data_IF_674625297973
#
_entry.id   IF_674625297973
#
_cell.length_a   1.000
_cell.length_b   1.000
_cell.length_c   1.000
_cell.angle_alpha   90.00
_cell.angle_beta   90.00
_cell.angle_gamma   90.00
#
_symmetry.space_group_name_H-M   'P 1'
#
loop_
_entity.id
_entity.type
_entity.pdbx_description
1 polymer ?
#
# COMPACT_ATOMS: atom_id res chain seq x y z
N UNK A 1 15.11 35.81 -4.68
CA UNK A 1 13.65 35.48 -5.02
C UNK A 1 14.34 33.88 -5.30
N UNK A 2 14.02 32.96 -4.07
CA UNK A 2 14.04 31.56 -4.38
C UNK A 2 13.62 30.71 -5.11
N UNK A 3 13.86 30.27 -6.07
CA UNK A 3 12.64 28.79 -7.12
C UNK A 3 11.87 28.41 -5.74
N UNK A 4 10.57 28.09 -6.01
CA UNK A 4 9.50 27.07 -5.49
C UNK A 4 9.88 26.10 -5.74
N UNK A 5 10.15 25.26 -4.76
CA UNK A 5 10.77 23.50 -5.11
C UNK A 5 9.61 23.02 -4.96
N UNK A 6 9.78 22.40 -6.54
CA UNK A 6 8.51 21.41 -7.04
C UNK A 6 8.71 20.34 -6.23
N UNK A 7 7.03 20.51 -5.55
CA UNK A 7 6.50 19.61 -4.79
C UNK A 7 6.98 18.46 -5.82
N UNK A 8 6.94 16.87 -5.64
CA UNK A 8 7.33 15.52 -6.18
C UNK A 8 6.15 15.52 -6.97
N UNK A 9 6.12 14.17 -8.12
CA UNK A 9 4.71 13.70 -8.78
C UNK A 9 3.09 13.89 -7.95
N UNK A 10 2.27 14.43 -8.50
CA UNK A 10 0.92 14.27 -8.01
C UNK A 10 0.61 12.96 -7.91
N UNK A 11 0.70 12.39 -6.58
CA UNK A 11 0.79 10.59 -6.23
C UNK A 11 -1.45 10.60 -6.25
N UNK A 12 -1.83 10.64 -7.45
CA UNK A 12 -2.95 10.70 -7.27
C UNK A 12 -3.80 10.03 -6.74
N UNK A 13 -3.29 8.38 -6.61
CA UNK A 13 -4.25 7.58 -6.06
C UNK A 13 -3.77 6.28 -5.94
N UNK A 14 -3.83 5.75 -4.38
CA UNK A 14 -3.45 4.62 -3.35
C UNK A 14 -4.92 3.74 -3.73
N UNK A 15 -4.32 2.70 -4.61
CA UNK A 15 -5.41 1.49 -5.07
C UNK A 15 -4.58 0.31 -4.24
N UNK A 16 -5.66 -0.20 -3.27
CA UNK A 16 -5.17 -1.26 -2.16
C UNK A 16 -6.41 -2.48 -3.28
N UNK A 17 -5.47 -3.40 -4.36
CA UNK A 17 -6.52 -4.28 -5.59
C UNK A 17 -6.81 -6.09 -4.97
N UNK A 18 -5.97 -6.13 -3.81
CA UNK A 18 -5.92 -7.18 -3.32
C UNK A 18 -5.75 -7.59 -2.03
N UNK A 19 -7.24 -8.12 -0.97
CA UNK A 19 -6.84 -8.16 0.10
C UNK A 19 -6.82 -9.90 0.46
N UNK A 20 -6.20 -10.81 0.75
CA UNK A 20 -6.67 -11.91 0.82
C UNK A 20 -6.11 -12.36 2.70
N UNK A 21 -6.66 -13.71 3.02
CA UNK A 21 -6.26 -13.71 4.88
C UNK A 21 -6.47 -14.96 4.75
N UNK A 22 -5.58 -15.70 5.86
CA UNK A 22 -5.88 -17.21 6.54
C UNK A 22 -5.66 -16.90 8.02
N UNK A 23 -6.79 -18.02 8.69
CA UNK A 23 -6.58 -18.31 10.44
C UNK A 23 -6.37 -19.46 10.97
N UNK A 24 -6.19 -19.30 11.86
CA UNK A 24 -6.17 -20.61 12.95
C UNK A 24 -7.03 -19.93 14.03
N UNK A 25 -6.79 -20.61 14.88
CA UNK A 25 -7.97 -19.88 15.57
C UNK A 25 -7.28 -18.87 16.96
N UNK A 26 -6.32 -18.60 16.89
CA UNK A 26 -5.71 -17.40 17.94
C UNK A 26 -4.92 -16.55 17.11
N UNK A 27 -4.57 -16.57 15.20
CA UNK A 27 -4.00 -16.34 14.78
C UNK A 27 -4.35 -16.06 12.87
N UNK A 28 -4.06 -14.84 12.58
CA UNK A 28 -4.36 -14.82 11.11
C UNK A 28 -3.19 -14.24 10.76
N UNK A 29 -3.02 -14.33 9.22
CA UNK A 29 -2.38 -14.01 8.06
C UNK A 29 -3.07 -13.00 7.37
N UNK A 30 -3.38 -11.14 7.59
CA UNK A 30 -3.68 -10.62 6.60
C UNK A 30 -2.52 -10.13 5.42
N UNK A 31 -2.95 -10.36 3.67
CA UNK A 31 -1.98 -9.58 2.64
C UNK A 31 -2.16 -8.75 1.89
N UNK A 32 -2.26 -7.11 1.93
CA UNK A 32 -3.01 -6.56 0.58
C UNK A 32 -1.58 -6.31 -0.03
N UNK A 33 -1.80 -6.03 -1.35
CA UNK A 33 -1.25 -4.98 -2.28
C UNK A 33 -1.37 -3.25 -2.24
N UNK A 34 -0.02 -2.85 -2.51
CA UNK A 34 -0.47 -1.31 -2.96
C UNK A 34 0.09 -1.23 -4.27
N UNK A 35 -0.39 -0.92 -5.03
CA UNK A 35 -0.43 0.18 -6.32
C UNK A 35 -0.70 1.72 -6.28
N UNK A 36 0.35 2.28 -6.81
CA UNK A 36 0.88 3.59 -6.77
C UNK A 36 0.64 4.41 -8.07
N UNK A 37 -0.51 5.05 -8.32
CA UNK A 37 -0.23 5.36 -9.90
C UNK A 37 0.36 7.03 -10.21
N UNK A 38 0.70 6.91 -10.88
CA UNK A 38 1.18 8.46 -11.02
C UNK A 38 0.47 9.53 -12.56
N UNK A 39 0.02 10.38 -12.93
CA UNK A 39 -0.67 10.86 -13.21
C UNK A 39 0.13 12.14 -13.60
N UNK A 40 1.37 12.34 -14.88
CA UNK A 40 1.43 13.61 -14.99
C UNK A 40 1.16 14.56 -15.60
N UNK A 41 0.84 15.58 -15.45
CA UNK A 41 0.25 17.06 -16.76
C UNK A 41 0.93 16.84 -17.35
N UNK A 42 0.65 17.18 -18.79
CA UNK A 42 -0.47 17.88 -18.75
C UNK A 42 -1.49 16.15 -18.40
N UNK A 43 -2.85 15.73 -17.98
CA UNK A 43 -3.61 14.72 -17.72
C UNK A 43 -4.08 13.86 -18.40
N UNK A 44 -3.88 14.24 -19.64
CA UNK A 44 -3.91 13.21 -21.05
C UNK A 44 -3.04 12.01 -21.31
N UNK A 45 -1.96 11.92 -20.10
CA UNK A 45 -1.15 10.70 -20.09
C UNK A 45 -2.04 9.43 -19.47
N UNK A 46 -1.47 8.33 -20.22
CA UNK A 46 -1.69 6.80 -19.16
C UNK A 46 -1.36 7.04 -18.24
N UNK A 47 -2.07 6.90 -17.04
CA UNK A 47 -1.78 6.35 -15.91
C UNK A 47 -0.38 5.13 -15.65
N UNK A 48 0.85 5.90 -15.05
CA UNK A 48 1.85 4.31 -14.90
C UNK A 48 1.85 4.16 -13.28
N UNK A 49 2.52 2.59 -13.22
CA UNK A 49 2.76 2.61 -11.89
C UNK A 49 3.73 2.97 -11.18
N UNK A 50 3.52 3.61 -10.47
CA UNK A 50 4.73 4.54 -9.94
C UNK A 50 5.50 3.83 -9.02
N UNK A 51 4.89 3.10 -7.93
CA UNK A 51 5.45 2.22 -7.52
C UNK A 51 4.60 0.40 -6.94
N UNK A 52 4.63 -0.17 -6.43
CA UNK A 52 4.42 -1.48 -6.10
C UNK A 52 4.99 -2.18 -5.10
N UNK A 53 4.28 -2.47 -4.32
CA UNK A 53 4.68 -3.19 -3.16
C UNK A 53 2.93 -4.27 -2.29
N UNK A 54 3.58 -5.45 -1.16
CA UNK A 54 2.92 -5.61 -0.62
C UNK A 54 3.29 -6.11 0.43
N UNK A 55 1.89 -5.61 2.04
CA UNK A 55 1.87 -5.72 2.44
C UNK A 55 1.72 -7.05 2.97
N UNK A 56 2.54 -8.17 4.32
CA UNK A 56 1.84 -9.03 5.00
C UNK A 56 1.90 -8.75 6.30
N UNK A 57 0.54 -8.70 6.95
CA UNK A 57 0.07 -8.57 8.49
C UNK A 57 -0.28 -9.31 9.03
N UNK A 58 0.38 -9.77 9.83
CA UNK A 58 0.38 -11.08 11.29
C UNK A 58 -0.99 -10.04 12.04
N UNK A 59 -2.31 -10.90 12.06
CA UNK A 59 -3.10 -10.40 13.22
C UNK A 59 -3.17 -11.56 14.26
N UNK A 60 -3.65 -11.48 15.61
CA UNK A 60 -3.30 -12.04 16.94
C UNK A 60 -4.86 -11.59 17.25
N UNK A 61 -5.26 -12.83 17.86
CA UNK A 61 -6.51 -12.55 18.87
C UNK A 61 -5.72 -12.40 20.53
N UNK A 62 -6.63 -11.04 21.05
CA UNK A 62 -6.31 -11.02 22.24
C UNK A 62 -7.45 -10.71 22.91
N UNK A 63 -8.17 -11.54 23.95
CA UNK A 63 -9.05 -11.05 24.53
C UNK A 63 -10.44 -11.38 24.17
N UNK A 64 -10.49 -12.06 22.85
CA UNK A 64 -11.65 -11.92 21.76
C UNK A 64 -12.02 -11.40 20.79
N UNK A 65 -10.54 -9.94 20.89
CA UNK A 65 -10.50 -9.34 19.56
C UNK A 65 -9.58 -9.60 19.05
N UNK A 66 -9.19 -9.04 17.68
CA UNK A 66 -8.06 -9.20 16.54
C UNK A 66 -7.58 -8.44 16.32
N UNK A 67 -6.04 -8.45 16.76
CA UNK A 67 -5.05 -6.87 16.61
C UNK A 67 -4.25 -7.34 15.47
N UNK A 68 -3.87 -5.98 14.95
CA UNK A 68 -2.31 -6.21 13.97
C UNK A 68 -1.45 -6.10 14.96
N UNK A 69 -0.58 -7.14 14.86
CA UNK A 69 0.83 -7.88 16.19
C UNK A 69 1.64 -6.53 15.17
N UNK A 70 2.00 -6.96 13.71
CA UNK A 70 2.73 -5.77 12.64
C UNK A 70 2.79 -5.66 11.71
N UNK A 71 3.29 -5.09 10.89
CA UNK A 71 3.41 -4.80 9.63
C UNK A 71 5.09 -5.01 8.86
N UNK A 72 4.87 -5.63 7.84
CA UNK A 72 6.11 -5.78 6.93
C UNK A 72 5.70 -5.60 5.75
N UNK A 73 6.63 -4.73 4.90
CA UNK A 73 6.19 -4.40 3.48
C UNK A 73 7.68 -5.18 2.73
N UNK A 74 7.09 -5.77 1.55
CA UNK A 74 7.66 -5.96 0.69
C UNK A 74 7.46 -5.12 -0.96
N UNK A 75 8.62 -4.17 -1.14
CA UNK A 75 8.54 -3.12 -2.08
C UNK A 75 9.02 -4.16 -3.44
N UNK A 76 8.49 -4.28 -4.25
CA UNK A 76 8.55 -4.61 -5.76
C UNK A 76 9.33 -3.76 -6.59
N UNK A 77 9.66 -2.46 -6.63
CA UNK A 77 10.17 -1.85 -7.33
C UNK A 77 9.27 -1.28 -8.06
N UNK A 78 9.43 -0.48 -8.88
CA UNK A 78 9.29 0.80 -10.28
C UNK A 78 9.52 0.50 -11.64
#
# INVERSE_FOLDING_TARGET
MAPAQQCGPDLERLIVDAVGWKSDTDTASVWSYLVVTSVEPPKQNTPRVAALARFDDPVVRVDGEWLFAHRTMTDFGS
#
